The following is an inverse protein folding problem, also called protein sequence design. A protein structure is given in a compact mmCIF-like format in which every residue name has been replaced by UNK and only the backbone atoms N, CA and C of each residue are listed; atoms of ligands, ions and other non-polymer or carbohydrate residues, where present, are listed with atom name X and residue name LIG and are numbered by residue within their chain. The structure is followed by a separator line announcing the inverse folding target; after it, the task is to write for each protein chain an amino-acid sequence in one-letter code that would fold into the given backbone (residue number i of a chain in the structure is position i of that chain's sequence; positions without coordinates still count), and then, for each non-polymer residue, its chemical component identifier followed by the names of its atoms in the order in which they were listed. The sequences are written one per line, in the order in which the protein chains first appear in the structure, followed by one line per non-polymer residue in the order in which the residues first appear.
data_IF_035497972706
#
_entry.id   IF_035497972706
#
_cell.length_a   1.000
_cell.length_b   1.000
_cell.length_c   1.000
_cell.angle_alpha   90.00
_cell.angle_beta   90.00
_cell.angle_gamma   90.00
#
_symmetry.space_group_name_H-M   'P 1'
#
loop_
_entity.id
_entity.type
_entity.pdbx_description
1 polymer ?
#
# COMPACT_ATOMS: atom_id res chain seq x y z
N UNK A 1 55.83 -31.59 29.49
CA UNK A 1 56.17 -30.76 30.16
C UNK A 1 54.55 -29.90 30.56
N UNK A 2 53.57 -30.73 31.54
CA UNK A 2 53.39 -30.34 32.65
C UNK A 2 52.36 -29.08 33.04
N UNK A 3 51.07 -29.24 32.80
CA UNK A 3 49.97 -29.49 34.37
C UNK A 3 49.93 -28.09 34.70
N UNK A 4 48.94 -27.66 35.37
CA UNK A 4 47.81 -28.06 36.00
C UNK A 4 46.69 -27.00 35.56
N UNK A 5 45.46 -27.27 35.52
CA UNK A 5 44.29 -27.56 36.37
C UNK A 5 43.60 -26.28 37.08
N UNK A 6 42.44 -25.77 37.29
CA UNK A 6 41.74 -26.25 38.28
C UNK A 6 39.91 -25.96 38.13
N UNK A 7 39.03 -26.52 37.58
CA UNK A 7 37.80 -27.13 38.69
C UNK A 7 36.83 -25.76 38.96
N UNK A 8 35.63 -25.97 38.35
CA UNK A 8 34.56 -26.65 38.65
C UNK A 8 33.62 -25.46 39.28
N UNK A 9 32.07 -25.57 38.74
CA UNK A 9 30.72 -25.71 39.16
C UNK A 9 30.12 -25.73 40.89
N UNK A 10 28.58 -26.45 40.92
CA UNK A 10 27.73 -25.59 40.61
C UNK A 10 26.40 -25.42 41.59
N UNK A 11 25.35 -24.70 41.38
CA UNK A 11 24.10 -24.93 42.41
C UNK A 11 23.43 -23.64 42.45
N UNK A 12 22.20 -23.00 42.77
CA UNK A 12 21.13 -24.17 43.14
C UNK A 12 19.68 -22.82 43.69
N UNK A 13 19.01 -23.16 42.52
CA UNK A 13 17.39 -22.25 43.13
C UNK A 13 16.59 -23.18 44.33
N UNK A 14 15.80 -22.66 44.71
CA UNK A 14 14.77 -21.04 44.67
C UNK A 14 14.43 -21.26 46.32
N UNK A 15 13.90 -19.93 46.89
CA UNK A 15 12.71 -20.21 47.97
C UNK A 15 11.65 -18.90 48.00
N UNK A 16 10.02 -19.54 48.03
CA UNK A 16 9.35 -19.09 48.26
C UNK A 16 9.11 -18.47 49.74
N UNK A 17 8.88 -17.30 50.75
CA UNK A 17 8.27 -17.21 51.34
C UNK A 17 6.91 -16.89 51.64
N UNK A 18 6.16 -17.95 52.34
CA UNK A 18 4.90 -18.14 52.85
C UNK A 18 4.78 -16.88 53.98
N UNK A 19 3.25 -16.90 54.63
CA UNK A 19 2.56 -16.08 55.79
C UNK A 19 2.84 -16.38 56.68
N UNK A 20 2.89 -15.86 58.36
CA UNK A 20 2.30 -16.32 59.35
C UNK A 20 2.74 -14.86 60.10
N UNK A 21 1.88 -14.80 61.66
CA UNK A 21 0.72 -14.98 62.39
C UNK A 21 0.29 -13.83 62.81
N UNK A 22 -0.53 -13.80 63.28
CA UNK A 22 -1.47 -13.63 64.94
C UNK A 22 -0.62 -12.02 65.52
N UNK A 23 -1.57 -11.18 65.63
CA UNK A 23 -1.69 -10.49 66.64
C UNK A 23 -3.50 -9.63 66.33
N UNK A 24 -4.51 -9.19 67.24
CA UNK A 24 -4.57 -9.37 68.30
C UNK A 24 -5.83 -9.35 68.93
N UNK A 25 -6.46 -11.02 69.26
CA UNK A 25 -8.18 -10.71 70.05
C UNK A 25 -8.42 -9.07 70.76
N UNK A 26 -9.35 -8.98 71.19
CA UNK A 26 -10.20 -7.73 72.06
C UNK A 26 -10.08 -6.43 71.93
N UNK A 27 -11.03 -5.89 71.31
CA UNK A 27 -12.39 -4.91 72.07
C UNK A 27 -11.80 -3.50 72.88
N UNK A 28 -12.80 -2.56 71.95
CA UNK A 28 -13.45 -1.69 72.49
C UNK A 28 -13.65 -0.56 72.19
N UNK A 29 -15.19 -0.23 72.01
CA UNK A 29 -15.65 1.06 71.42
C UNK A 29 -15.52 2.03 71.93
N UNK A 30 -15.34 3.44 70.93
CA UNK A 30 -14.84 4.52 70.50
C UNK A 30 -15.92 5.19 69.36
N UNK A 31 -16.33 6.36 69.91
CA UNK A 31 -17.24 7.07 68.36
C UNK A 31 -16.39 8.00 67.66
N UNK A 32 -17.01 7.91 66.74
CA UNK A 32 -16.61 9.30 65.94
C UNK A 32 -15.67 9.83 65.23
N UNK A 33 -15.46 10.11 64.14
CA UNK A 33 -15.40 11.50 62.74
C UNK A 33 -15.49 10.73 61.81
N UNK A 34 -16.48 11.16 60.84
CA UNK A 34 -16.60 10.81 59.78
C UNK A 34 -15.36 11.80 58.66
N UNK A 35 -14.28 11.11 58.11
CA UNK A 35 -13.64 11.85 56.49
C UNK A 35 -14.23 10.70 55.86
N UNK A 36 -15.31 11.00 54.53
CA UNK A 36 -15.49 10.29 53.62
C UNK A 36 -14.34 10.08 53.21
N UNK A 37 -13.89 8.99 53.22
CA UNK A 37 -12.48 8.55 52.14
C UNK A 37 -13.13 8.16 50.75
N UNK A 38 -13.23 9.25 49.87
CA UNK A 38 -13.77 8.96 48.47
C UNK A 38 -13.09 7.59 48.05
N UNK A 39 -13.56 6.70 47.72
CA UNK A 39 -13.22 4.97 47.00
C UNK A 39 -12.24 5.25 46.41
N UNK A 40 -11.12 5.16 46.77
CA UNK A 40 -9.98 4.92 45.70
C UNK A 40 -10.69 4.07 43.83
N UNK A 41 -10.61 5.06 43.22
CA UNK A 41 -11.59 4.91 41.96
C UNK A 41 -10.06 4.33 41.08
N UNK A 42 -10.25 3.18 40.29
CA UNK A 42 -9.04 2.72 39.79
C UNK A 42 -9.25 3.37 38.76
N UNK A 43 -8.59 4.43 37.91
CA UNK A 43 -8.79 5.75 36.78
C UNK A 43 -8.03 4.66 36.14
N UNK A 44 -6.99 3.98 36.14
CA UNK A 44 -6.49 2.62 34.80
C UNK A 44 -7.65 1.97 34.39
N UNK A 45 -8.38 0.93 35.44
CA UNK A 45 -9.39 0.39 35.17
C UNK A 45 -10.40 1.05 34.78
N UNK A 46 -10.81 2.05 35.32
CA UNK A 46 -11.90 2.79 34.69
C UNK A 46 -11.60 3.72 33.11
N UNK A 47 -10.37 3.89 32.70
CA UNK A 47 -9.78 4.36 31.59
C UNK A 47 -9.85 3.26 30.59
N UNK A 48 -9.72 2.09 30.70
CA UNK A 48 -9.76 0.49 29.72
C UNK A 48 -10.56 0.28 30.04
N UNK A 49 -11.58 0.76 30.46
CA UNK A 49 -13.67 0.21 30.46
C UNK A 49 -13.97 1.36 29.35
N UNK A 50 -13.77 2.40 29.65
CA UNK A 50 -13.81 3.71 29.32
C UNK A 50 -13.42 3.60 27.14
N UNK A 51 -12.77 3.04 27.04
CA UNK A 51 -11.98 3.06 25.95
C UNK A 51 -12.56 1.25 25.37
N UNK A 52 -12.96 0.36 26.02
CA UNK A 52 -13.36 -0.83 25.48
C UNK A 52 -14.93 -0.37 25.29
N UNK A 53 -15.56 0.79 25.87
CA UNK A 53 -16.81 1.46 25.42
C UNK A 53 -16.83 2.02 24.17
N UNK A 54 -16.12 3.11 23.95
CA UNK A 54 -15.59 4.20 23.06
C UNK A 54 -15.06 3.15 21.25
N UNK A 55 -14.59 2.04 21.69
CA UNK A 55 -13.95 1.20 20.90
C UNK A 55 -15.28 0.24 20.76
N UNK A 56 -15.95 0.01 21.13
CA UNK A 56 -17.33 -1.14 21.12
C UNK A 56 -18.48 -0.19 20.47
N UNK A 57 -18.90 0.97 20.69
CA UNK A 57 -20.04 1.59 20.69
C UNK A 57 -19.73 2.00 19.45
N UNK A 58 -19.03 1.56 17.91
CA UNK A 58 -18.99 1.90 16.58
C UNK A 58 -19.16 1.07 16.26
N UNK A 59 -20.05 -0.64 16.46
CA UNK A 59 -20.47 -1.33 15.94
C UNK A 59 -22.27 -1.25 16.07
N UNK A 60 -22.80 -0.44 14.86
CA UNK A 60 -23.82 -0.29 14.10
C UNK A 60 -24.25 0.58 13.35
N UNK A 61 -23.27 1.55 12.78
CA UNK A 61 -23.78 2.17 11.52
C UNK A 61 -24.54 0.66 10.85
N UNK A 62 -25.74 0.63 10.35
CA UNK A 62 -26.46 0.16 9.77
C UNK A 62 -25.67 -0.09 8.60
N UNK A 63 -25.44 -1.02 7.73
CA UNK A 63 -24.52 -1.24 6.40
C UNK A 63 -25.45 -0.91 5.75
N UNK A 64 -25.76 0.11 5.58
CA UNK A 64 -26.68 0.78 3.96
C UNK A 64 -26.02 -0.03 2.88
N UNK A 65 -26.66 -0.84 2.45
CA UNK A 65 -26.26 -1.69 1.13
C UNK A 65 -25.89 -0.10 0.03
N UNK A 66 -24.71 -0.12 -0.39
CA UNK A 66 -23.81 0.65 -0.81
C UNK A 66 -25.25 0.85 -2.30
N UNK A 67 -25.44 1.61 -2.19
CA UNK A 67 -26.90 2.12 -3.35
C UNK A 67 -26.19 1.90 -4.38
N UNK A 68 -26.62 0.69 -5.71
CA UNK A 68 -25.54 0.08 -6.54
C UNK A 68 -25.10 0.68 -7.35
N UNK A 69 -25.67 2.49 -7.58
CA UNK A 69 -25.27 3.35 -8.25
C UNK A 69 -24.22 4.52 -7.91
N UNK A 70 -23.62 4.35 -6.64
CA UNK A 70 -22.72 4.55 -6.17
C UNK A 70 -21.22 3.84 -6.30
N UNK A 71 -21.37 2.64 -6.01
CA UNK A 71 -20.14 2.13 -6.41
C UNK A 71 -19.15 1.83 -7.93
N UNK A 72 -20.58 1.48 -8.35
CA UNK A 72 -20.29 1.81 -10.27
C UNK A 72 -19.83 3.20 -10.50
N UNK A 73 -20.38 4.20 -9.71
CA UNK A 73 -19.71 5.36 -10.19
C UNK A 73 -18.47 5.86 -9.98
N UNK A 74 -17.93 5.21 -8.51
CA UNK A 74 -16.75 4.96 -7.54
C UNK A 74 -15.82 4.20 -8.52
N UNK A 75 -16.46 3.07 -9.00
CA UNK A 75 -15.38 2.63 -9.69
C UNK A 75 -15.17 3.30 -11.43
N UNK A 76 -16.03 4.08 -11.89
CA UNK A 76 -15.54 4.93 -13.14
C UNK A 76 -14.89 5.60 -13.07
N UNK A 77 -15.07 6.64 -11.62
CA UNK A 77 -14.59 8.07 -11.43
C UNK A 77 -12.63 7.23 -11.31
N UNK A 78 -12.71 5.86 -10.59
CA UNK A 78 -11.04 5.17 -10.62
C UNK A 78 -10.49 4.82 -11.72
N UNK A 79 -11.12 4.81 -13.10
CA UNK A 79 -10.80 4.08 -14.02
C UNK A 79 -10.72 5.35 -14.55
N UNK A 80 -11.61 6.54 -14.68
CA UNK A 80 -11.07 7.79 -15.50
C UNK A 80 -9.86 8.34 -15.00
N UNK A 81 -9.73 8.25 -13.64
CA UNK A 81 -8.50 8.80 -12.95
C UNK A 81 -7.00 7.64 -13.23
N UNK A 82 -7.29 7.04 -13.93
CA UNK A 82 -5.93 5.66 -14.00
C UNK A 82 -5.86 6.26 -15.30
N UNK A 83 -6.73 6.68 -16.44
CA UNK A 83 -6.72 6.54 -17.77
C UNK A 83 -6.14 7.69 -17.93
N UNK A 84 -6.16 9.23 -17.11
CA UNK A 84 -5.25 10.11 -16.35
C UNK A 84 -4.12 9.92 -16.16
N UNK A 85 -3.46 9.34 -15.28
CA UNK A 85 -2.17 8.64 -15.09
C UNK A 85 -1.30 7.77 -15.86
N UNK A 86 -2.39 6.96 -16.87
CA UNK A 86 -1.51 6.50 -17.68
C UNK A 86 -1.07 6.68 -18.87
N UNK A 87 -2.21 7.99 -19.53
CA UNK A 87 -1.42 8.88 -20.32
C UNK A 87 -0.02 9.87 -20.08
N UNK A 88 0.27 10.45 -18.51
CA UNK A 88 1.07 11.14 -18.17
C UNK A 88 2.32 9.85 -18.07
N UNK A 89 2.17 8.71 -17.82
CA UNK A 89 3.56 7.90 -17.58
C UNK A 89 3.60 7.27 -19.13
N UNK A 90 2.95 7.45 -20.03
CA UNK A 90 2.92 7.35 -21.68
C UNK A 90 3.73 8.30 -21.94
N UNK A 91 3.43 9.59 -22.17
CA UNK A 91 4.11 10.60 -22.03
C UNK A 91 6.08 10.74 -21.57
N UNK A 92 6.18 9.99 -20.16
CA UNK A 92 7.54 10.02 -20.20
C UNK A 92 8.01 8.56 -21.05
N UNK A 93 7.32 8.00 -20.98
CA UNK A 93 7.92 6.47 -22.02
C UNK A 93 8.74 7.18 -23.04
N UNK A 94 7.40 7.84 -23.81
CA UNK A 94 7.70 8.45 -25.27
C UNK A 94 8.62 9.23 -24.82
N UNK A 95 8.73 9.79 -24.26
CA UNK A 95 10.50 10.91 -24.29
C UNK A 95 11.91 10.41 -23.85
N UNK A 96 11.62 9.03 -22.77
CA UNK A 96 12.38 8.47 -22.53
C UNK A 96 13.05 7.52 -23.96
N UNK A 97 12.45 6.81 -25.04
CA UNK A 97 12.60 6.34 -26.36
C UNK A 97 13.35 7.39 -26.82
N UNK A 98 12.58 8.61 -26.96
CA UNK A 98 13.80 9.67 -28.20
C UNK A 98 15.13 10.21 -27.61
N UNK A 99 15.38 9.33 -26.10
CA UNK A 99 16.23 9.77 -25.54
C UNK A 99 17.00 8.51 -25.78
N UNK A 100 16.45 7.25 -25.57
CA UNK A 100 17.63 6.09 -26.13
C UNK A 100 18.05 6.09 -27.64
N UNK A 101 17.04 6.37 -28.31
CA UNK A 101 17.05 6.99 -30.18
C UNK A 101 18.25 7.94 -30.09
N UNK A 102 18.59 8.87 -29.53
CA UNK A 102 19.15 9.94 -29.76
C UNK A 102 20.77 8.91 -29.46
N UNK A 103 20.97 8.67 -28.04
CA UNK A 103 21.99 7.57 -27.88
C UNK A 103 22.82 6.63 -28.90
N UNK A 104 21.52 6.03 -29.40
CA UNK A 104 21.66 5.53 -30.11
C UNK A 104 22.57 5.75 -31.84
N UNK A 105 21.80 6.81 -31.97
CA UNK A 105 22.65 7.88 -33.22
C UNK A 105 23.98 8.27 -32.78
N UNK A 106 24.64 8.48 -31.16
CA UNK A 106 25.58 9.11 -31.06
C UNK A 106 26.73 8.47 -31.42
N UNK A 107 27.78 8.32 -31.61
CA UNK A 107 29.15 8.08 -31.83
C UNK A 107 29.66 7.96 -31.30
N UNK A 108 29.97 8.84 -29.96
CA UNK A 108 31.32 9.08 -29.01
C UNK A 108 30.46 8.78 -27.42
N UNK A 109 31.03 7.74 -26.81
CA UNK A 109 30.63 7.00 -25.18
C UNK A 109 30.45 8.19 -24.51
N UNK A 110 30.94 9.33 -24.47
CA UNK A 110 30.49 10.03 -23.88
C UNK A 110 29.44 11.12 -23.89
N UNK A 111 28.97 11.26 -24.94
CA UNK A 111 28.08 12.00 -25.26
C UNK A 111 26.08 10.80 -24.62
N UNK A 112 26.74 9.40 -25.21
CA UNK A 112 26.01 8.21 -24.81
C UNK A 112 25.90 8.08 -23.48
N UNK A 113 26.51 8.28 -22.30
CA UNK A 113 26.65 8.25 -21.27
C UNK A 113 25.75 9.97 -20.61
N UNK A 114 25.78 10.89 -21.13
CA UNK A 114 24.72 11.56 -20.68
C UNK A 114 23.77 11.83 -20.78
N UNK A 115 23.22 10.88 -21.78
CA UNK A 115 22.04 10.25 -22.73
C UNK A 115 21.30 9.21 -21.67
N UNK A 116 22.43 8.40 -21.02
CA UNK A 116 21.89 7.26 -20.20
C UNK A 116 21.97 8.19 -18.82
N UNK A 117 21.89 8.78 -18.59
CA UNK A 117 21.66 9.89 -17.20
C UNK A 117 19.99 10.44 -17.30
N UNK A 118 19.92 10.85 -18.52
CA UNK A 118 19.06 11.65 -19.02
C UNK A 118 17.55 10.42 -18.85
N UNK A 119 17.95 9.23 -19.49
CA UNK A 119 16.99 8.29 -19.84
C UNK A 119 16.86 7.71 -18.15
N UNK A 120 17.82 7.88 -17.39
CA UNK A 120 17.69 7.53 -15.71
C UNK A 120 16.85 7.78 -15.49
N UNK A 121 17.04 9.15 -15.47
CA UNK A 121 16.13 10.53 -14.97
C UNK A 121 14.89 9.94 -15.03
N UNK A 122 14.60 9.70 -16.78
CA UNK A 122 12.98 9.44 -17.06
C UNK A 122 12.54 8.50 -16.74
N UNK A 123 13.17 7.60 -16.44
CA UNK A 123 12.78 6.00 -15.48
C UNK A 123 12.37 6.44 -14.42
N UNK A 124 12.90 7.30 -13.56
CA UNK A 124 12.98 7.60 -12.12
C UNK A 124 11.52 8.53 -12.10
N UNK A 125 11.40 9.49 -12.98
CA UNK A 125 10.32 10.53 -13.27
C UNK A 125 8.77 9.08 -13.45
N UNK A 126 8.91 8.03 -13.52
CA UNK A 126 7.88 7.28 -14.17
C UNK A 126 7.29 6.60 -12.67
N UNK A 127 8.61 6.47 -11.61
CA UNK A 127 8.19 6.22 -10.68
C UNK A 127 7.49 7.42 -9.55
N UNK A 128 8.16 8.25 -9.55
CA UNK A 128 7.62 9.55 -9.25
C UNK A 128 5.86 10.06 -9.72
N UNK A 129 5.76 9.98 -11.17
CA UNK A 129 4.37 10.14 -11.24
C UNK A 129 3.70 8.92 -10.97
N UNK A 130 4.23 7.77 -10.48
CA UNK A 130 2.98 6.66 -10.39
C UNK A 130 3.05 7.02 -8.54
N UNK A 131 3.94 7.33 -7.98
CA UNK A 131 3.61 7.73 -6.87
C UNK A 131 3.19 8.53 -5.91
N UNK A 132 2.71 9.83 -6.99
CA UNK A 132 2.31 11.20 -6.75
C UNK A 132 0.42 10.79 -7.70
N UNK A 133 -0.23 9.81 -7.79
CA UNK A 133 -1.58 9.73 -8.77
C UNK A 133 -2.34 9.72 -7.21
N UNK A 134 -3.50 9.87 -7.59
CA UNK A 134 -4.88 10.26 -6.60
C UNK A 134 -5.52 8.76 -6.23
N UNK A 135 -5.50 8.67 -5.39
CA UNK A 135 -5.50 7.45 -4.41
C UNK A 135 -6.51 6.46 -5.26
N UNK A 136 -7.60 7.12 -6.22
CA UNK A 136 -8.47 6.14 -6.76
C UNK A 136 -7.93 5.34 -7.75
N UNK A 137 -7.03 6.47 -8.69
CA UNK A 137 -5.65 5.69 -9.58
C UNK A 137 -5.08 4.49 -9.01
N UNK A 138 -4.32 4.89 -7.58
CA UNK A 138 -3.58 4.23 -7.40
C UNK A 138 -4.12 2.95 -6.99
N UNK A 139 -5.36 3.14 -6.48
CA UNK A 139 -6.09 1.56 -6.84
C UNK A 139 -5.89 0.52 -7.73
N UNK A 140 -5.71 1.16 -9.13
CA UNK A 140 -5.59 0.49 -10.17
C UNK A 140 -4.43 0.02 -11.05
N UNK A 141 -3.43 1.02 -10.83
CA UNK A 141 -2.60 1.28 -11.37
C UNK A 141 -0.94 1.38 -11.07
N UNK A 142 -0.97 2.05 -9.13
CA UNK A 142 0.10 2.13 -7.97
C UNK A 142 1.17 0.87 -7.52
N UNK A 143 1.34 1.27 -6.95
CA UNK A 143 2.55 0.32 -6.59
C UNK A 143 2.00 -1.03 -5.57
N UNK A 144 0.86 -0.75 -5.12
CA UNK A 144 -0.29 -1.09 -4.02
C UNK A 144 -1.61 -1.66 -4.61
N UNK A 145 -1.68 -2.16 -6.47
CA UNK A 145 -2.70 -1.73 -6.83
C UNK A 145 -3.72 -3.53 -6.34
N UNK A 146 -5.26 -3.09 -6.40
CA UNK A 146 -5.77 -4.35 -6.10
C UNK A 146 -7.50 -4.13 -7.32
N UNK A 147 -7.75 -5.33 -7.34
CA UNK A 147 -8.83 -5.73 -8.22
C UNK A 147 -10.34 -4.44 -7.30
N UNK A 148 -11.14 -3.49 -8.37
CA UNK A 148 -12.41 -3.18 -7.79
C UNK A 148 -13.42 -4.15 -7.73
N UNK A 149 -13.78 -4.89 -7.13
CA UNK A 149 -14.94 -5.67 -6.87
C UNK A 149 -16.38 -4.49 -7.22
N UNK A 150 -17.11 -4.67 -8.46
CA UNK A 150 -18.66 -3.57 -8.72
C UNK A 150 -19.32 -4.70 -8.33
N UNK A 151 -20.70 -4.61 -7.77
CA UNK A 151 -21.72 -4.64 -7.49
C UNK A 151 -22.85 -4.75 -8.39
N UNK A 152 -23.47 -5.40 -9.15
CA UNK A 152 -24.21 -4.95 -10.04
C UNK A 152 -25.39 -5.29 -9.75
N UNK A 153 -25.57 -6.08 -8.82
CA UNK A 153 -27.19 -6.20 -8.32
C UNK A 153 -27.14 -8.08 -7.87
N UNK A 154 -27.78 -8.13 -7.07
CA UNK A 154 -28.44 -9.57 -6.23
C UNK A 154 -26.97 -10.39 -6.38
N UNK A 155 -26.48 -11.39 -6.87
CA UNK A 155 -24.89 -12.16 -6.88
C UNK A 155 -24.15 -11.73 -7.77
N UNK A 156 -24.60 -10.62 -8.83
CA UNK A 156 -23.93 -10.45 -9.69
C UNK A 156 -22.91 -9.34 -9.20
N UNK A 157 -21.70 -9.81 -9.74
CA UNK A 157 -20.80 -8.58 -9.91
C UNK A 157 -19.44 -8.54 -10.64
N UNK A 158 -19.02 -7.23 -10.76
CA UNK A 158 -17.93 -7.22 -11.83
C UNK A 158 -16.85 -6.85 -11.44
N UNK A 159 -15.55 -6.96 -12.01
CA UNK A 159 -14.06 -6.98 -11.68
C UNK A 159 -13.39 -6.42 -12.72
N UNK A 160 -12.69 -4.94 -11.83
CA UNK A 160 -11.98 -4.09 -12.82
C UNK A 160 -10.56 -4.78 -12.18
N UNK A 161 -9.76 -5.34 -13.42
CA UNK A 161 -8.48 -5.94 -12.84
C UNK A 161 -7.34 -4.74 -12.99
N UNK A 162 -6.87 -4.67 -12.01
CA UNK A 162 -5.52 -3.71 -11.91
C UNK A 162 -4.49 -4.44 -12.96
N UNK A 163 -3.21 -2.66 -13.12
CA UNK A 163 -2.14 -3.03 -13.74
C UNK A 163 -1.66 -1.97 -13.26
N UNK A 164 -0.30 -2.63 -12.82
CA UNK A 164 0.84 -1.79 -11.86
C UNK A 164 1.71 -1.59 -13.34
N UNK A 165 2.08 -0.15 -12.99
CA UNK A 165 2.98 0.76 -14.20
C UNK A 165 3.87 1.66 -13.30
N UNK A 166 4.54 1.10 -12.50
CA UNK A 166 5.95 1.38 -12.08
C UNK A 166 7.28 0.52 -12.41
N UNK A 167 8.44 1.09 -12.74
CA UNK A 167 9.38 0.60 -13.40
C UNK A 167 10.05 -0.90 -13.23
N UNK A 168 9.25 -1.15 -11.76
CA UNK A 168 9.67 -2.70 -11.24
C UNK A 168 9.21 -3.97 -12.35
N UNK A 169 10.47 -4.93 -12.05
CA UNK A 169 9.76 -6.14 -12.87
C UNK A 169 8.26 -6.52 -13.10
N UNK A 170 7.71 -6.24 -12.33
CA UNK A 170 6.13 -6.42 -11.99
C UNK A 170 5.02 -5.33 -12.96
N UNK A 171 6.07 -4.18 -13.11
CA UNK A 171 5.45 -3.22 -13.27
C UNK A 171 5.85 -3.33 -14.93
N UNK A 172 6.48 -1.92 -15.32
CA UNK A 172 6.80 -1.53 -16.83
C UNK A 172 8.35 -2.56 -17.12
N UNK A 173 9.08 -2.93 -15.96
CA UNK A 173 10.01 -3.83 -16.15
C UNK A 173 11.37 -2.69 -17.46
N UNK A 174 11.68 -1.59 -17.18
CA UNK A 174 12.20 -0.77 -17.51
C UNK A 174 13.53 -0.74 -16.74
N UNK A 175 14.41 -1.08 -16.98
CA UNK A 175 15.74 -1.46 -16.01
C UNK A 175 16.75 0.00 -15.99
N UNK A 176 17.28 0.22 -15.57
CA UNK A 176 18.43 1.64 -15.19
C UNK A 176 19.26 0.96 -16.27
N UNK A 177 20.38 2.11 -17.13
CA UNK A 177 21.36 1.98 -17.96
C UNK A 177 22.44 1.28 -16.59
N UNK A 178 23.13 -0.24 -17.28
CA UNK A 178 24.03 -1.18 -16.25
C UNK A 178 24.95 -0.05 -16.20
N UNK A 179 25.63 0.11 -17.85
CA UNK A 179 27.16 0.88 -18.04
C UNK A 179 26.89 1.65 -18.96
N UNK A 180 25.98 2.99 -18.65
CA UNK A 180 25.76 4.24 -18.76
C UNK A 180 25.68 4.01 -20.49
N UNK A 181 24.92 3.43 -21.40
CA UNK A 181 24.75 2.89 -22.81
C UNK A 181 25.96 2.92 -23.27
N UNK A 182 27.39 2.27 -22.66
CA UNK A 182 28.28 2.57 -23.40
C UNK A 182 28.92 1.60 -24.99
N UNK A 183 27.70 0.63 -24.75
CA UNK A 183 27.44 -0.45 -25.66
C UNK A 183 26.43 -0.30 -26.52
N UNK A 184 25.42 -0.35 -27.46
CA UNK A 184 25.14 0.11 -28.67
C UNK A 184 23.92 -1.25 -28.38
N UNK A 185 24.15 -2.53 -27.44
CA UNK A 185 23.45 -3.46 -27.36
C UNK A 185 22.58 -3.39 -26.40
N UNK A 186 23.15 -2.34 -24.90
CA UNK A 186 22.16 -2.08 -24.01
C UNK A 186 21.42 -1.00 -24.34
N UNK A 187 21.34 -0.15 -25.28
CA UNK A 187 20.79 0.92 -25.99
C UNK A 187 19.61 -0.19 -27.27
N UNK A 188 19.40 -0.66 -27.33
CA UNK A 188 18.66 -1.86 -28.36
C UNK A 188 18.15 -2.49 -27.20
N UNK A 189 18.49 -2.83 -26.15
CA UNK A 189 18.22 -3.36 -25.00
C UNK A 189 16.63 -3.09 -24.36
N UNK A 190 17.04 -1.36 -23.67
CA UNK A 190 16.65 -0.55 -23.26
C UNK A 190 15.24 0.14 -24.35
N UNK A 191 15.69 0.35 -25.98
CA UNK A 191 14.31 0.50 -26.52
C UNK A 191 13.37 -0.74 -26.88
N UNK A 192 13.97 -2.20 -26.63
CA UNK A 192 13.36 -2.98 -26.70
C UNK A 192 12.26 -3.24 -25.17
N UNK A 193 12.88 -2.69 -24.20
CA UNK A 193 12.11 -2.68 -23.28
C UNK A 193 10.93 -1.50 -22.81
N UNK A 194 11.74 -0.31 -23.74
CA UNK A 194 10.40 0.77 -23.66
C UNK A 194 9.06 0.46 -24.54
N UNK A 195 9.71 -0.10 -25.94
CA UNK A 195 8.20 -0.61 -26.56
C UNK A 195 7.62 -1.30 -25.97
N UNK A 196 7.90 -2.59 -25.06
CA UNK A 196 7.41 -3.45 -24.19
C UNK A 196 6.44 -2.80 -23.40
N UNK A 197 7.22 -1.54 -22.72
CA UNK A 197 6.34 -0.65 -21.47
C UNK A 197 5.11 -0.21 -22.46
N UNK A 198 5.38 0.58 -22.76
CA UNK A 198 4.30 1.74 -24.27
C UNK A 198 3.39 -0.08 -24.40
N UNK A 199 3.73 -0.89 -24.96
CA UNK A 199 2.55 -1.51 -25.05
C UNK A 199 1.71 -2.27 -24.15
N UNK A 200 2.16 -2.15 -22.90
CA UNK A 200 1.60 -2.89 -21.88
C UNK A 200 0.92 -0.80 -21.11
N UNK A 201 1.04 0.08 -21.21
CA UNK A 201 0.21 0.85 -20.92
C UNK A 201 -0.84 1.37 -21.68
N UNK A 202 -1.08 0.93 -23.10
CA UNK A 202 -2.15 0.77 -24.09
C UNK A 202 -2.74 -0.25 -23.53
N UNK A 203 -2.51 -1.41 -23.80
CA UNK A 203 -2.89 -2.94 -23.23
C UNK A 203 -3.59 -2.45 -21.94
N UNK A 204 -3.65 -1.75 -20.67
CA UNK A 204 -4.05 -1.65 -19.92
C UNK A 204 -5.06 -0.26 -19.87
N UNK A 205 -4.62 0.73 -20.89
CA UNK A 205 -5.71 2.12 -21.19
C UNK A 205 -7.04 1.31 -21.93
N UNK A 206 -6.55 0.36 -23.18
CA UNK A 206 -7.67 -0.22 -23.90
C UNK A 206 -8.90 -1.14 -23.01
N UNK A 207 -7.92 -1.72 -21.93
CA UNK A 207 -8.92 -2.49 -20.85
C UNK A 207 -9.69 -1.81 -19.87
N UNK A 208 -9.10 -0.79 -19.60
CA UNK A 208 -10.16 0.36 -18.68
C UNK A 208 -11.29 1.23 -19.79
N UNK A 209 -10.36 1.17 -20.90
CA UNK A 209 -11.89 1.66 -22.01
C UNK A 209 -13.41 0.86 -21.71
N UNK A 210 -12.91 -0.22 -21.92
CA UNK A 210 -13.95 -1.59 -22.11
C UNK A 210 -14.58 -1.85 -21.05
N UNK A 211 -13.90 -1.15 -19.43
CA UNK A 211 -14.38 -1.64 -18.48
C UNK A 211 -15.45 -0.72 -18.21
N UNK A 212 -15.13 0.58 -18.56
CA UNK A 212 -15.87 1.95 -18.17
C UNK A 212 -17.26 1.63 -18.91
N UNK A 213 -16.82 1.40 -20.14
CA UNK A 213 -18.01 1.18 -21.38
C UNK A 213 -18.94 0.43 -20.70
N UNK A 214 -18.68 -0.37 -20.13
CA UNK A 214 -19.55 -2.19 -19.53
C UNK A 214 -20.11 -1.64 -18.31
N UNK A 215 -20.06 -0.91 -17.76
CA UNK A 215 -20.12 -0.06 -16.39
C UNK A 215 -20.97 1.00 -16.87
N UNK A 216 -20.94 1.95 -17.43
CA UNK A 216 -21.45 3.03 -18.36
C UNK A 216 -22.86 2.48 -18.65
N UNK A 217 -22.96 1.11 -19.29
CA UNK A 217 -23.84 0.69 -19.84
C UNK A 217 -24.89 -0.11 -18.61
N UNK A 218 -24.00 -0.66 -17.82
CA UNK A 218 -25.30 -0.68 -16.29
C UNK A 218 -25.25 0.22 -15.47
N UNK A 219 -24.86 1.63 -15.71
CA UNK A 219 -25.40 2.56 -14.81
C UNK A 219 -26.75 2.95 -15.27
N UNK A 220 -26.62 2.66 -16.82
CA UNK A 220 -28.09 3.46 -17.66
C UNK A 220 -29.45 2.29 -17.34
N UNK A 221 -28.69 0.68 -17.54
CA UNK A 221 -29.80 -0.20 -16.95
C UNK A 221 -30.51 0.03 -15.63
N UNK A 222 -29.79 0.36 -14.70
CA UNK A 222 -30.14 0.78 -13.25
C UNK A 222 -30.90 2.31 -13.23
N UNK A 223 -30.73 3.20 -14.26
CA UNK A 223 -31.33 4.53 -14.07
C UNK A 223 -33.03 4.31 -14.92
N UNK A 224 -32.59 3.43 -15.50
CA UNK A 224 -34.35 2.69 -16.90
C UNK A 224 -35.19 1.82 -15.38
N UNK A 225 -34.31 1.33 -14.46
CA UNK A 225 -35.45 0.80 -14.24
C UNK A 225 -35.99 1.25 -12.24
N UNK A 226 -35.53 1.93 -12.52
CA UNK A 226 -35.65 2.92 -11.01
C UNK A 226 -37.01 4.17 -11.15
#
# INVERSE_FOLDING_TARGET
MASASDREAPGEAPKKSKRSPLAGLFGLNGHQTEEQELPAMDVAAGLDRALRRTGGACAASKKAEPQRGNNIREALAAIESALYSIDRVRDIIEQAYEVALSAHEAEEAGARALLAESFDELRLSINAAVDSIDARAATLIGKNQRQIDVKLGGKAHYSVSPSRLDTSPKGLNINPPADAFSTYDEISASLDELDAALRKADRAAAAYCRDAQFLIGKLQEQANAA
#
